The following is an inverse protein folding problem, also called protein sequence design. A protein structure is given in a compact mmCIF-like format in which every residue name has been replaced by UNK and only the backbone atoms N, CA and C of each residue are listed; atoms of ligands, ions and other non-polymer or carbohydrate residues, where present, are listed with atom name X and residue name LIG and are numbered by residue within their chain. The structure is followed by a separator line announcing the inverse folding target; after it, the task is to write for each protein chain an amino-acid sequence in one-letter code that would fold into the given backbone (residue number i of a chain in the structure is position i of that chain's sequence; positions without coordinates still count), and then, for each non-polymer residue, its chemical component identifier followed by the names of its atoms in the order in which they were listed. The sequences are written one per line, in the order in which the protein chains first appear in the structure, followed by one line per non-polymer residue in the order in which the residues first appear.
data_IF_640265070591
#
_entry.id   IF_640265070591
#
_cell.length_a   1.000
_cell.length_b   1.000
_cell.length_c   1.000
_cell.angle_alpha   90.00
_cell.angle_beta   90.00
_cell.angle_gamma   90.00
#
_symmetry.space_group_name_H-M   'P 1'
#
loop_
_entity.id
_entity.type
_entity.pdbx_description
1 polymer ?
#
# COMPACT_ATOMS: atom_id res chain seq x y z
N UNK A 1 -5.17 -18.72 -24.72
CA UNK A 1 -5.96 -19.35 -23.57
C UNK A 1 -4.60 -20.03 -22.65
N UNK A 2 -3.59 -19.64 -21.92
CA UNK A 2 -2.99 -20.73 -21.26
C UNK A 2 -2.62 -21.03 -20.03
N UNK A 3 -3.88 -21.23 -19.45
CA UNK A 3 -3.50 -21.06 -17.78
C UNK A 3 -4.29 -21.72 -17.08
N UNK A 4 -5.40 -22.54 -18.08
CA UNK A 4 -7.04 -22.86 -17.37
C UNK A 4 -6.19 -24.43 -17.17
N UNK A 5 -5.38 -25.12 -17.21
CA UNK A 5 -5.40 -26.48 -16.87
C UNK A 5 -4.14 -26.77 -15.84
N UNK A 6 -3.21 -25.65 -15.46
CA UNK A 6 -1.95 -26.22 -14.66
C UNK A 6 -2.35 -26.00 -13.34
N UNK A 7 -3.33 -25.60 -12.81
CA UNK A 7 -3.89 -25.04 -11.19
C UNK A 7 -5.26 -25.97 -10.41
N UNK A 8 -5.99 -26.41 -11.72
CA UNK A 8 -6.74 -27.57 -11.37
C UNK A 8 -8.21 -26.49 -11.41
N UNK A 9 -9.11 -26.89 -10.74
CA UNK A 9 -10.76 -26.02 -11.11
C UNK A 9 -10.37 -25.14 -9.78
N UNK A 10 -10.65 -23.85 -9.81
CA UNK A 10 -11.13 -23.09 -9.19
C UNK A 10 -9.76 -21.82 -9.05
N UNK A 11 -8.87 -22.33 -9.64
CA UNK A 11 -7.31 -21.50 -9.54
C UNK A 11 -7.40 -20.56 -11.20
N UNK A 12 -6.61 -19.39 -10.77
CA UNK A 12 -6.73 -18.32 -11.77
C UNK A 12 -5.17 -17.98 -11.33
N UNK A 13 -4.61 -17.16 -12.55
CA UNK A 13 -3.89 -15.99 -12.38
C UNK A 13 -4.22 -14.74 -13.09
N UNK A 14 -4.59 -13.72 -12.40
CA UNK A 14 -4.44 -12.31 -13.35
C UNK A 14 -3.21 -11.46 -13.09
N UNK A 15 -3.58 -10.68 -14.25
CA UNK A 15 -2.21 -9.48 -14.13
C UNK A 15 -2.66 -8.53 -14.41
N UNK A 16 -2.56 -7.23 -13.93
CA UNK A 16 -3.12 -5.87 -14.10
C UNK A 16 -1.72 -4.79 -14.11
N UNK A 17 -2.32 -4.01 -14.50
CA UNK A 17 -1.04 -2.85 -14.87
C UNK A 17 -2.29 -1.56 -15.32
N UNK A 18 -1.74 -0.29 -14.51
CA UNK A 18 -2.43 1.36 -14.40
C UNK A 18 -0.91 2.18 -14.80
N UNK A 19 -1.37 3.15 -15.70
CA UNK A 19 -0.99 4.27 -15.98
C UNK A 19 -2.07 5.76 -15.23
N UNK A 20 -1.11 6.80 -14.90
CA UNK A 20 -1.45 7.80 -14.54
C UNK A 20 -0.96 9.17 -15.55
N UNK A 21 -1.50 10.03 -16.01
CA UNK A 21 -1.21 11.47 -15.93
C UNK A 21 -1.73 12.10 -15.06
N UNK A 22 -1.31 13.19 -14.58
CA UNK A 22 -2.08 14.33 -13.93
C UNK A 22 -1.46 15.70 -14.13
N UNK A 23 -2.17 16.68 -14.01
CA UNK A 23 -1.88 17.85 -13.32
C UNK A 23 -2.50 18.87 -12.64
N UNK A 24 -1.98 18.75 -11.28
CA UNK A 24 -3.32 18.84 -10.28
C UNK A 24 -2.57 20.56 -9.91
N UNK A 25 -3.91 21.62 -9.35
CA UNK A 25 -3.49 22.68 -8.80
C UNK A 25 -3.39 22.73 -7.27
N UNK A 26 -2.44 23.44 -7.09
CA UNK A 26 -2.31 23.32 -5.20
C UNK A 26 -3.73 23.10 -4.62
N UNK A 27 -3.02 22.62 -3.68
CA UNK A 27 -4.65 22.26 -2.76
C UNK A 27 -5.10 20.87 -2.88
N UNK A 28 -4.62 20.40 -3.87
CA UNK A 28 -5.28 19.11 -4.32
C UNK A 28 -4.48 17.85 -3.04
N UNK A 29 -5.12 16.89 -2.96
CA UNK A 29 -4.78 15.64 -1.70
C UNK A 29 -4.77 14.67 -3.07
N UNK A 30 -2.95 14.54 -3.18
CA UNK A 30 -2.62 13.35 -3.95
C UNK A 30 -2.34 11.91 -3.25
N UNK A 31 -3.07 11.85 -1.77
CA UNK A 31 -2.32 10.61 -1.39
C UNK A 31 -3.25 9.73 -1.86
N UNK A 32 -4.68 10.11 -1.74
CA UNK A 32 -5.37 8.72 -2.78
C UNK A 32 -4.46 7.75 -4.07
N UNK A 33 -3.62 8.22 -4.29
CA UNK A 33 -2.58 7.75 -5.43
C UNK A 33 -1.17 7.48 -4.85
N UNK A 34 -1.32 7.07 -3.70
CA UNK A 34 -0.39 6.15 -2.90
C UNK A 34 0.95 7.42 -2.46
N UNK A 35 0.96 8.79 -2.51
CA UNK A 35 1.65 9.57 -1.86
C UNK A 35 1.70 10.17 -0.58
N UNK A 36 2.42 9.93 0.46
CA UNK A 36 2.35 9.87 1.76
C UNK A 36 2.96 11.73 1.94
N UNK A 37 2.87 12.56 2.81
CA UNK A 37 3.90 13.55 3.29
C UNK A 37 4.56 12.96 4.25
N UNK A 38 5.84 12.65 4.43
CA UNK A 38 7.18 13.00 5.58
C UNK A 38 7.13 14.24 6.53
N UNK A 39 6.21 14.17 7.73
CA UNK A 39 6.72 15.20 8.30
C UNK A 39 8.27 15.24 9.02
N UNK A 40 8.14 16.68 9.80
CA UNK A 40 10.06 16.82 10.27
C UNK A 40 10.22 15.58 11.29
N UNK A 41 8.98 15.02 12.24
CA UNK A 41 8.94 14.11 12.77
C UNK A 41 9.24 12.62 12.68
N UNK A 42 9.12 12.32 11.21
CA UNK A 42 9.02 11.43 10.13
C UNK A 42 7.83 10.78 10.27
N UNK A 43 6.25 11.34 11.01
CA UNK A 43 5.28 10.73 10.65
C UNK A 43 4.37 10.78 9.60
N UNK A 44 4.12 10.52 8.88
CA UNK A 44 3.21 10.28 7.96
C UNK A 44 1.75 10.83 7.84
N UNK A 45 1.60 12.11 7.15
CA UNK A 45 0.19 12.60 6.90
C UNK A 45 -0.19 13.09 5.50
N UNK A 46 -1.58 12.74 5.17
CA UNK A 46 -2.10 13.41 3.53
C UNK A 46 -1.22 14.22 2.96
N UNK A 47 -0.52 13.98 2.03
CA UNK A 47 0.19 15.06 1.37
C UNK A 47 -1.01 15.72 0.37
N UNK A 48 -0.93 17.38 0.86
CA UNK A 48 -1.37 18.48 0.45
C UNK A 48 -0.75 19.16 -0.58
N UNK A 49 -0.56 19.19 -2.04
CA UNK A 49 -0.37 20.09 -2.96
C UNK A 49 0.11 21.68 -2.12
N UNK A 50 1.26 21.55 -1.98
CA UNK A 50 1.99 22.98 -1.57
C UNK A 50 2.39 24.04 -2.88
N UNK A 51 1.89 23.59 -3.96
CA UNK A 51 2.14 24.43 -5.18
C UNK A 51 1.54 23.41 -6.42
N UNK A 52 1.25 23.96 -7.22
CA UNK A 52 0.68 22.86 -8.75
C UNK A 52 1.58 22.00 -9.00
N UNK A 53 1.24 20.83 -9.91
CA UNK A 53 2.07 19.60 -10.35
C UNK A 53 2.08 19.11 -11.77
N UNK A 54 2.48 18.38 -11.99
CA UNK A 54 2.72 17.24 -12.83
C UNK A 54 3.19 16.50 -12.19
N UNK A 55 2.28 15.12 -12.78
CA UNK A 55 2.90 14.18 -12.20
C UNK A 55 2.40 12.79 -13.24
N UNK A 56 3.18 11.65 -13.29
CA UNK A 56 2.64 10.36 -13.79
C UNK A 56 3.48 9.46 -12.68
N UNK A 57 2.52 8.29 -12.77
CA UNK A 57 2.10 7.38 -12.15
C UNK A 57 1.85 5.74 -12.49
N UNK A 58 2.36 4.76 -12.78
CA UNK A 58 2.36 3.38 -13.58
C UNK A 58 2.37 2.70 -12.32
N UNK A 59 1.31 1.39 -12.27
CA UNK A 59 1.59 0.29 -10.98
C UNK A 59 1.22 -1.33 -12.24
N UNK A 60 2.17 -2.35 -11.47
CA UNK A 60 1.73 -3.70 -12.37
C UNK A 60 1.15 -4.13 -10.78
N UNK A 61 0.02 -5.42 -11.19
CA UNK A 61 -0.52 -6.19 -10.04
C UNK A 61 -0.38 -7.55 -10.67
N UNK A 62 -0.64 -8.67 -9.55
CA UNK A 62 -0.72 -10.16 -10.13
C UNK A 62 -1.47 -11.03 -8.58
N UNK A 63 -2.60 -11.24 -9.12
CA UNK A 63 -2.98 -12.36 -8.48
C UNK A 63 -3.10 -13.77 -8.83
N UNK A 64 -2.30 -14.64 -7.96
CA UNK A 64 -2.67 -16.46 -8.00
C UNK A 64 -3.51 -16.57 -7.14
N UNK A 65 -4.22 -17.16 -7.40
CA UNK A 65 -5.58 -18.39 -6.63
C UNK A 65 -5.12 -19.78 -6.93
N UNK A 66 -4.44 -20.19 -6.00
CA UNK A 66 -4.16 -21.86 -6.25
C UNK A 66 -4.94 -22.93 -4.92
N UNK A 67 -6.14 -23.48 -4.83
CA UNK A 67 -6.87 -24.14 -4.38
C UNK A 67 -7.20 -23.43 -2.96
N UNK A 68 -6.54 -24.02 -1.55
CA UNK A 68 -6.97 -22.82 -0.28
C UNK A 68 -5.54 -21.56 -0.28
N UNK A 69 -4.83 -21.77 -1.31
CA UNK A 69 -3.76 -20.44 -1.47
C UNK A 69 -4.27 -19.17 -2.27
N UNK A 70 -4.26 -18.04 -2.40
CA UNK A 70 -3.89 -16.78 -2.71
C UNK A 70 -2.75 -15.87 -2.70
N UNK A 71 -2.11 -15.59 -3.73
CA UNK A 71 -1.05 -14.35 -3.34
C UNK A 71 -1.26 -13.30 -4.27
N UNK A 72 -1.15 -12.15 -3.78
CA UNK A 72 -1.61 -10.93 -4.55
C UNK A 72 -0.39 -9.84 -3.93
N UNK A 73 0.37 -9.45 -5.13
CA UNK A 73 0.97 -8.57 -5.04
C UNK A 73 1.25 -7.26 -6.08
N UNK A 74 1.64 -6.11 -5.63
CA UNK A 74 1.92 -5.31 -6.39
C UNK A 74 3.07 -4.11 -6.20
N UNK A 75 3.21 -3.69 -7.36
CA UNK A 75 4.58 -2.44 -7.20
C UNK A 75 3.47 -1.02 -8.03
N UNK A 76 4.31 -0.16 -7.30
CA UNK A 76 3.58 0.84 -8.09
C UNK A 76 5.09 2.34 -8.03
N UNK A 77 4.95 3.32 -8.70
CA UNK A 77 5.45 4.35 -8.66
C UNK A 77 4.89 5.71 -9.38
N UNK A 78 5.24 6.78 -8.44
CA UNK A 78 4.63 8.15 -9.06
C UNK A 78 5.87 9.31 -9.13
N UNK A 79 5.92 9.63 -9.95
CA UNK A 79 6.64 10.83 -10.17
C UNK A 79 6.04 12.02 -10.42
N UNK A 80 6.11 12.79 -8.82
CA UNK A 80 5.63 14.24 -8.94
C UNK A 80 6.77 15.45 -8.98
N UNK A 81 6.49 16.03 -10.25
CA UNK A 81 7.29 17.27 -10.78
C UNK A 81 6.26 18.96 -10.69
N UNK A 82 7.24 19.47 -9.97
CA UNK A 82 5.93 20.69 -9.30
C UNK A 82 6.34 22.06 -10.08
N UNK A 83 4.86 22.46 -10.75
CA UNK A 83 4.92 23.37 -11.73
C UNK A 83 5.41 24.81 -11.44
N UNK A 84 5.93 25.74 -12.13
CA UNK A 84 6.39 26.75 -11.80
C UNK A 84 5.02 27.54 -12.29
N UNK A 85 3.72 28.39 -11.45
CA UNK A 85 2.73 28.90 -11.28
C UNK A 85 3.08 30.14 -10.39
N UNK A 86 2.89 31.29 -11.24
CA UNK A 86 3.43 32.51 -11.09
C UNK A 86 4.01 33.12 -9.25
N UNK A 87 5.31 31.79 -9.33
CA UNK A 87 6.28 32.14 -8.99
C UNK A 87 7.66 30.98 -8.88
N UNK A 88 8.66 30.68 -7.75
CA UNK A 88 9.46 29.39 -7.66
C UNK A 88 8.37 28.47 -7.45
N UNK A 89 8.90 27.47 -7.67
CA UNK A 89 7.84 26.03 -7.09
C UNK A 89 7.87 25.88 -5.75
N UNK A 90 6.53 25.73 -5.33
CA UNK A 90 6.24 25.40 -3.86
C UNK A 90 6.90 24.34 -2.79
N UNK A 91 7.42 23.07 -3.59
CA UNK A 91 8.39 22.32 -3.26
C UNK A 91 9.25 21.32 -4.48
N UNK A 92 10.23 20.51 -3.92
CA UNK A 92 11.19 19.97 -5.19
C UNK A 92 10.12 18.48 -5.51
N UNK A 93 10.89 18.61 -6.61
CA UNK A 93 10.29 17.03 -7.14
C UNK A 93 10.89 15.89 -6.59
N UNK A 94 10.46 15.02 -6.17
CA UNK A 94 10.01 13.62 -5.61
C UNK A 94 9.57 12.39 -6.44
N UNK A 95 10.10 11.18 -6.40
CA UNK A 95 9.43 9.97 -6.70
C UNK A 95 9.02 9.27 -5.61
N UNK A 96 7.91 9.05 -5.77
CA UNK A 96 7.40 7.71 -4.77
C UNK A 96 7.13 6.45 -5.63
N UNK A 97 8.09 5.36 -4.19
CA UNK A 97 7.40 3.93 -4.74
C UNK A 97 7.37 3.31 -3.86
N UNK A 98 6.46 2.16 -3.97
CA UNK A 98 6.32 0.76 -3.03
C UNK A 98 5.81 -0.38 -3.35
N UNK A 99 5.32 -1.41 -2.44
CA UNK A 99 4.74 -2.73 -3.08
C UNK A 99 4.01 -2.85 -1.75
N UNK A 100 3.37 -3.94 -2.09
CA UNK A 100 2.91 -5.06 -1.35
C UNK A 100 2.59 -6.08 -1.68
N UNK A 101 3.03 -7.29 -0.83
CA UNK A 101 2.98 -8.61 -1.00
C UNK A 101 1.65 -9.17 -0.06
N UNK A 102 0.60 -9.56 -0.43
CA UNK A 102 -0.07 -10.64 0.68
C UNK A 102 -0.34 -12.15 0.19
N UNK A 103 -0.03 -12.69 1.49
CA UNK A 103 -0.33 -14.11 1.32
C UNK A 103 -1.50 -14.49 1.59
N UNK A 104 -2.37 -15.60 1.29
CA UNK A 104 -3.50 -16.07 2.26
C UNK A 104 -3.50 -17.63 2.22
N UNK A 105 -3.76 -17.93 2.93
CA UNK A 105 -4.53 -19.36 3.03
C UNK A 105 -5.73 -20.10 4.07
N UNK A 106 -6.68 -20.61 3.29
CA UNK A 106 -7.90 -21.46 3.94
C UNK A 106 -7.32 -22.03 5.08
N UNK A 107 -6.96 -22.13 6.37
CA UNK A 107 -6.84 -23.20 6.92
C UNK A 107 -8.43 -23.70 7.51
N UNK A 108 -9.19 -23.35 7.48
CA UNK A 108 -10.41 -23.93 6.96
C UNK A 108 -11.14 -23.44 5.89
N UNK A 109 -11.77 -24.44 5.39
CA UNK A 109 -12.03 -23.56 3.64
C UNK A 109 -13.21 -22.98 3.91
N UNK A 110 -13.55 -21.88 3.36
CA UNK A 110 -14.54 -20.79 3.72
C UNK A 110 -15.05 -20.16 4.75
N UNK A 111 -13.80 -20.69 5.86
CA UNK A 111 -14.28 -20.06 7.11
C UNK A 111 -13.66 -19.32 7.98
N UNK A 112 -12.09 -20.28 8.18
CA UNK A 112 -10.83 -19.43 8.50
C UNK A 112 -9.91 -18.98 7.77
N UNK A 113 -9.11 -17.88 7.36
CA UNK A 113 -7.56 -17.77 6.50
C UNK A 113 -6.80 -17.15 7.38
N UNK A 114 -6.22 -17.35 7.40
CA UNK A 114 -4.36 -16.63 7.76
C UNK A 114 -4.14 -15.86 6.67
N UNK A 115 -3.53 -14.70 7.17
CA UNK A 115 -2.66 -13.90 6.15
C UNK A 115 -1.99 -13.14 6.71
N UNK A 116 -0.59 -13.26 5.69
CA UNK A 116 0.77 -12.50 5.77
C UNK A 116 0.32 -11.42 4.63
N UNK A 117 1.11 -10.29 5.22
CA UNK A 117 1.25 -9.20 4.25
C UNK A 117 2.72 -8.60 4.59
N UNK A 118 3.43 -8.84 3.19
CA UNK A 118 4.93 -7.24 3.52
C UNK A 118 4.27 -5.96 2.66
N UNK A 119 5.05 -4.96 3.02
CA UNK A 119 4.72 -3.96 2.35
C UNK A 119 6.03 -2.55 2.69
N UNK A 120 5.96 -1.65 1.92
CA UNK A 120 7.05 -1.30 1.71
C UNK A 120 6.57 0.17 0.99
N UNK A 121 6.88 1.44 1.63
CA UNK A 121 6.65 2.74 0.81
C UNK A 121 7.98 3.62 1.23
N UNK A 122 8.38 4.12 0.00
CA UNK A 122 9.36 5.27 0.27
C UNK A 122 8.92 6.04 -0.74
N UNK A 123 8.41 7.47 0.16
CA UNK A 123 8.10 8.76 -0.11
C UNK A 123 8.77 9.59 -0.91
N UNK A 124 9.70 9.72 -0.75
CA UNK A 124 10.79 10.06 -1.70
C UNK A 124 10.83 11.39 -1.62
N UNK A 125 10.50 12.15 0.06
CA UNK A 125 10.65 13.52 -0.27
C UNK A 125 11.64 14.07 1.18
N UNK A 126 12.08 12.86 1.76
CA UNK A 126 13.42 12.83 2.65
C UNK A 126 14.69 11.75 2.61
N UNK A 127 15.98 12.08 3.19
CA UNK A 127 16.87 10.86 3.00
C UNK A 127 16.32 9.81 3.68
N UNK A 128 16.13 8.44 3.30
CA UNK A 128 15.80 7.59 3.84
C UNK A 128 14.51 7.38 4.64
N UNK A 129 13.17 8.04 4.12
CA UNK A 129 12.16 7.99 4.44
C UNK A 129 11.45 6.70 4.54
N UNK A 130 11.59 5.66 3.94
CA UNK A 130 11.22 4.20 3.52
C UNK A 130 9.95 3.74 4.57
N UNK A 131 9.02 3.58 4.78
CA UNK A 131 8.35 2.72 5.80
C UNK A 131 7.99 1.74 5.21
N UNK A 132 8.47 0.63 6.32
CA UNK A 132 8.09 -1.32 5.89
C UNK A 132 7.11 -1.49 7.28
N UNK A 133 6.14 -2.62 6.67
CA UNK A 133 5.46 -3.38 7.74
C UNK A 133 5.27 -4.90 7.40
N UNK A 134 5.23 -5.04 8.36
CA UNK A 134 4.48 -6.81 8.05
C UNK A 134 3.62 -6.83 9.07
N UNK A 135 1.97 -7.83 8.63
CA UNK A 135 1.27 -7.88 9.12
C UNK A 135 0.86 -9.25 9.04
N UNK A 136 0.71 -9.79 10.13
CA UNK A 136 -0.15 -11.40 10.26
C UNK A 136 -1.60 -11.23 10.92
N UNK A 137 -2.42 -11.48 10.09
CA UNK A 137 -3.95 -11.95 10.13
C UNK A 137 -5.01 -13.14 10.11
N UNK A 138 -5.64 -12.46 10.95
CA UNK A 138 -6.76 -14.25 10.69
C UNK A 138 -8.32 -13.26 10.16
N UNK A 139 -8.14 -14.29 9.48
CA UNK A 139 -10.21 -13.32 8.87
C UNK A 139 -10.67 -15.02 9.39
N UNK A 140 -11.85 -14.68 10.07
CA UNK A 140 -13.36 -15.68 10.22
C UNK A 140 -14.54 -15.25 9.27
N UNK A 141 -14.87 -16.20 8.43
CA UNK A 141 -16.12 -15.80 7.61
C UNK A 141 -17.27 -15.88 8.13
N UNK A 142 -18.37 -15.62 8.85
CA UNK A 142 -19.57 -16.16 9.73
C UNK A 142 -20.43 -16.36 8.68
N UNK A 143 -20.25 -15.41 7.17
CA UNK A 143 -21.48 -15.60 5.82
C UNK A 143 -20.64 -15.18 4.87
N UNK A 144 -19.79 -15.67 4.35
CA UNK A 144 -18.88 -15.85 3.37
C UNK A 144 -18.50 -14.35 3.86
N UNK A 145 -17.95 -13.33 2.40
CA UNK A 145 -17.93 -12.04 2.51
C UNK A 145 -18.83 -10.74 2.94
N UNK A 146 -20.15 -11.28 2.91
CA UNK A 146 -21.40 -10.50 3.56
C UNK A 146 -21.10 -10.15 4.95
N UNK A 147 -20.48 -11.10 5.51
CA UNK A 147 -20.42 -10.91 6.64
C UNK A 147 -18.92 -11.69 7.42
N UNK A 148 -18.01 -10.93 8.36
CA UNK A 148 -16.62 -11.51 8.45
C UNK A 148 -16.12 -10.85 9.77
N UNK A 149 -15.09 -11.14 10.53
CA UNK A 149 -14.53 -10.54 11.29
C UNK A 149 -12.46 -11.03 11.25
N UNK A 150 -12.11 -9.80 11.19
CA UNK A 150 -10.78 -9.95 10.98
C UNK A 150 -10.08 -9.25 12.38
N UNK A 151 -9.08 -9.73 12.37
CA UNK A 151 -7.99 -9.70 13.48
C UNK A 151 -6.23 -9.57 12.85
N UNK A 152 -6.25 -7.90 13.04
CA UNK A 152 -4.56 -7.86 12.40
C UNK A 152 -3.79 -7.62 13.67
N UNK A 153 -2.24 -8.14 13.54
CA UNK A 153 -1.54 -7.54 14.13
C UNK A 153 0.15 -7.01 13.00
N UNK A 154 0.02 -5.69 13.20
CA UNK A 154 1.46 -4.99 12.42
C UNK A 154 2.27 -4.94 13.49
N UNK A 155 3.43 -5.04 12.58
CA UNK A 155 5.04 -4.40 12.74
C UNK A 155 5.29 -3.76 11.87
N UNK A 156 6.00 -2.34 12.28
CA UNK A 156 6.40 -1.02 11.22
C UNK A 156 7.20 -0.65 11.79
N UNK A 157 8.63 -0.41 10.91
CA UNK A 157 9.61 0.41 11.04
C UNK A 157 10.07 1.63 10.04
N UNK A 158 10.32 2.18 10.74
CA UNK A 158 10.66 3.67 9.83
C UNK A 158 12.52 3.75 9.60
N UNK A 159 12.61 4.03 8.41
CA UNK A 159 14.08 4.24 7.70
C UNK A 159 14.46 5.78 8.03
N UNK A 160 13.19 6.48 8.27
CA UNK A 160 14.04 7.92 8.69
C UNK A 160 13.95 8.10 9.88
N UNK A 161 13.27 7.59 10.89
CA UNK A 161 13.54 7.57 12.66
C UNK A 161 14.95 7.08 12.95
N UNK A 162 14.95 6.23 12.23
CA UNK A 162 16.10 5.15 12.59
C UNK A 162 17.64 5.96 11.98
N UNK A 163 17.56 6.39 11.35
CA UNK A 163 18.17 7.73 11.02
C UNK A 163 18.42 9.11 11.96
N UNK A 164 17.33 9.31 12.53
CA UNK A 164 17.27 10.47 12.91
C UNK A 164 16.51 10.10 14.19
N UNK A 165 17.73 9.35 15.37
CA UNK A 165 16.49 8.53 16.81
C UNK A 165 15.65 9.51 17.99
N UNK A 166 16.30 10.81 17.51
CA UNK A 166 15.50 12.28 18.14
C UNK A 166 14.03 12.33 18.27
N UNK A 167 13.88 11.65 17.29
CA UNK A 167 12.14 11.89 16.79
C UNK A 167 11.46 10.77 17.67
N UNK A 168 12.13 9.79 18.47
CA UNK A 168 11.55 8.86 19.19
C UNK A 168 11.77 7.54 18.38
N UNK A 169 10.70 6.55 18.79
CA UNK A 169 11.06 4.72 18.40
C UNK A 169 11.42 4.98 16.56
N UNK A 170 11.77 4.15 16.36
CA UNK A 170 11.96 3.64 14.61
C UNK A 170 10.74 2.47 14.67
N UNK A 171 10.43 2.04 15.35
CA UNK A 171 9.44 0.67 15.51
C UNK A 171 8.07 0.92 16.20
N UNK A 172 7.42 -0.02 15.33
CA UNK A 172 5.74 0.56 15.94
C UNK A 172 4.91 -0.70 15.99
N UNK A 173 4.57 -1.54 17.15
CA UNK A 173 3.27 -2.45 16.60
C UNK A 173 1.89 -1.95 17.02
N UNK A 174 0.81 -2.38 16.20
CA UNK A 174 -0.51 -2.36 16.57
C UNK A 174 -1.49 -3.61 15.92
N UNK A 175 -2.60 -3.52 16.84
CA UNK A 175 -3.35 -4.65 16.36
C UNK A 175 -5.08 -4.14 16.57
N UNK A 176 -5.31 -4.04 15.32
CA UNK A 176 -6.72 -3.62 14.58
C UNK A 176 -7.42 -4.91 14.48
N UNK A 177 -8.84 -5.04 15.49
CA UNK A 177 -10.19 -5.71 15.19
C UNK A 177 -11.15 -5.33 14.03
N UNK A 178 -11.37 -5.43 13.17
CA UNK A 178 -12.77 -5.20 12.44
C UNK A 178 -13.90 -6.43 11.68
N UNK A 179 -15.04 -5.54 12.15
CA UNK A 179 -16.29 -6.36 11.41
C UNK A 179 -16.55 -5.81 10.62
N UNK A 180 -16.89 -6.45 9.24
CA UNK A 180 -17.30 -6.16 8.05
C UNK A 180 -19.25 -6.51 8.03
N UNK A 181 -19.84 -5.98 7.74
CA UNK A 181 -21.40 -6.20 7.56
C UNK A 181 -21.37 -5.23 5.88
N UNK A 182 -21.71 -6.75 4.55
CA UNK A 182 -22.45 -6.01 3.39
C UNK A 182 -23.82 -6.50 3.16
N UNK A 183 -24.48 -5.95 2.61
CA UNK A 183 -25.81 -6.33 2.31
C UNK A 183 -26.23 -6.16 0.59
#
# INVERSE_FOLDING_TARGET
MLFKDVFGKGSFLKLGADVLNSRDDKGTNISQSLTLLVNDDGSLSPFVLPGADERTAWSVDAWLRAGPFDLIGEFFQERVLPRTTNGPPGFDAFTTDGFYVTGGYYLIPKKLQAVVQWQHLNPGQKGNDGISSIVGGLNYYIHGDDLKVMVNYFHTWSDFRQANPEFGDDQFDEVIGRMQLMF
#
